data_IF_038936367381
#
_entry.id   IF_038936367381
#
_cell.length_a   1.000
_cell.length_b   1.000
_cell.length_c   1.000
_cell.angle_alpha   90.00
_cell.angle_beta   90.00
_cell.angle_gamma   90.00
#
_symmetry.space_group_name_H-M   'P 1'
#
loop_
_entity.id
_entity.type
_entity.pdbx_description
1 polymer ?
#
# COMPACT_ATOMS: atom_id res chain seq x y z
N UNK A 1 17.21 31.89 -26.31
CA UNK A 1 17.02 32.63 -25.13
C UNK A 1 16.54 31.59 -24.32
N UNK A 2 17.15 31.13 -22.99
CA UNK A 2 16.83 30.40 -21.78
C UNK A 2 16.31 30.67 -21.30
N UNK A 3 15.17 30.28 -20.36
CA UNK A 3 14.67 31.19 -18.67
C UNK A 3 14.32 29.88 -18.13
N UNK A 4 14.78 30.28 -16.71
CA UNK A 4 14.97 28.90 -16.17
C UNK A 4 13.75 28.81 -15.90
N UNK A 5 12.87 27.91 -15.73
CA UNK A 5 11.63 27.59 -15.23
C UNK A 5 10.39 28.39 -14.63
N UNK A 6 10.22 29.89 -15.36
CA UNK A 6 9.53 30.88 -14.91
C UNK A 6 8.27 30.35 -15.59
N UNK A 7 7.79 29.26 -16.14
CA UNK A 7 6.48 29.84 -16.46
C UNK A 7 5.43 28.89 -15.71
N UNK A 8 5.60 28.49 -14.31
CA UNK A 8 4.86 28.38 -13.49
C UNK A 8 5.32 29.26 -12.27
N UNK A 9 6.25 30.49 -12.55
CA UNK A 9 6.70 31.54 -11.43
C UNK A 9 5.42 32.50 -11.34
N UNK A 10 4.17 32.48 -12.02
CA UNK A 10 3.28 33.70 -11.61
C UNK A 10 2.71 33.57 -10.61
N UNK A 11 2.22 34.95 -10.11
CA UNK A 11 1.44 34.95 -9.12
C UNK A 11 0.16 34.05 -9.46
N UNK A 12 -0.31 34.23 -10.91
CA UNK A 12 -1.66 34.05 -10.97
C UNK A 12 -1.75 32.20 -11.16
N UNK A 13 -0.42 31.95 -11.96
CA UNK A 13 -0.04 30.42 -11.31
C UNK A 13 -0.47 29.78 -10.63
N UNK A 14 0.58 30.36 -9.27
CA UNK A 14 0.68 30.39 -7.90
C UNK A 14 -0.68 30.35 -7.20
N UNK A 15 -1.85 30.92 -7.47
CA UNK A 15 -2.83 31.33 -6.58
C UNK A 15 -3.47 30.31 -7.62
N UNK A 16 -3.29 29.70 -8.72
CA UNK A 16 -4.41 28.89 -9.30
C UNK A 16 -4.56 27.44 -8.85
N UNK A 17 -2.69 26.94 -8.47
CA UNK A 17 -2.24 25.70 -8.35
C UNK A 17 -3.05 25.63 -6.57
N UNK A 18 -2.63 26.98 -5.88
CA UNK A 18 -3.11 26.62 -4.45
C UNK A 18 -4.70 26.65 -4.51
N UNK A 19 -5.56 27.00 -5.17
CA UNK A 19 -6.89 26.68 -5.21
C UNK A 19 -7.46 25.44 -5.74
N UNK A 20 -6.78 25.14 -6.48
CA UNK A 20 -6.85 22.95 -7.06
C UNK A 20 -6.53 22.22 -5.74
N UNK A 21 -5.26 23.25 -5.27
CA UNK A 21 -5.27 22.17 -4.08
C UNK A 21 -5.74 21.88 -3.14
N UNK A 22 -6.88 23.21 -2.66
CA UNK A 22 -7.57 23.20 -1.38
C UNK A 22 -9.13 22.51 -1.86
N UNK A 23 -9.05 22.31 -3.52
CA UNK A 23 -10.32 22.16 -4.14
C UNK A 23 -10.01 20.68 -3.63
N UNK A 24 -8.90 20.01 -3.95
CA UNK A 24 -8.65 18.18 -3.83
C UNK A 24 -8.90 17.98 -1.73
N UNK A 25 -8.34 19.17 -0.81
CA UNK A 25 -8.66 18.26 0.18
C UNK A 25 -10.05 18.51 0.54
N UNK A 26 -10.73 19.35 0.20
CA UNK A 26 -12.15 19.18 0.47
C UNK A 26 -12.81 17.94 -0.22
N UNK A 27 -12.67 17.61 -1.31
CA UNK A 27 -12.77 16.16 -2.17
C UNK A 27 -12.49 15.30 -1.51
N UNK A 28 -11.27 15.31 -0.34
CA UNK A 28 -10.70 14.49 -0.02
C UNK A 28 -11.64 13.98 1.72
N UNK A 29 -11.68 14.91 2.39
CA UNK A 29 -12.12 15.05 2.99
C UNK A 29 -13.80 15.24 3.41
N UNK A 30 -14.64 15.39 2.38
CA UNK A 30 -15.81 15.26 2.24
C UNK A 30 -15.80 14.52 0.51
N UNK A 31 -16.60 13.49 0.61
CA UNK A 31 -16.94 12.64 -0.58
C UNK A 31 -18.37 13.06 -1.02
N UNK A 32 -19.09 13.98 -0.66
CA UNK A 32 -20.51 14.70 -1.41
C UNK A 32 -20.27 16.15 -1.64
N UNK A 33 -18.86 16.40 -1.35
CA UNK A 33 -18.39 17.40 -2.39
C UNK A 33 -18.50 17.70 -3.61
N UNK A 34 -18.55 18.98 -4.00
CA UNK A 34 -18.60 18.52 -5.79
C UNK A 34 -17.39 18.98 -6.40
N UNK A 35 -16.41 18.98 -5.88
CA UNK A 35 -14.72 18.91 -6.20
C UNK A 35 -14.16 17.69 -6.21
N UNK A 36 -13.47 16.93 -7.66
CA UNK A 36 -13.11 15.94 -7.62
C UNK A 36 -11.96 16.21 -7.45
N UNK A 37 -11.19 14.33 -6.86
CA UNK A 37 -9.39 14.05 -6.87
C UNK A 37 -9.11 14.42 -8.69
N UNK A 38 -8.29 15.32 -8.86
CA UNK A 38 -7.63 15.10 -10.21
C UNK A 38 -6.21 14.40 -10.22
N UNK A 39 -5.60 14.13 -10.67
CA UNK A 39 -4.26 13.89 -10.95
C UNK A 39 -3.17 12.53 -9.96
N UNK A 40 -4.30 12.28 -9.16
CA UNK A 40 -4.14 11.61 -7.90
C UNK A 40 -3.42 9.88 -8.04
N UNK A 41 -1.72 10.03 -8.09
CA UNK A 41 -0.83 9.27 -8.72
C UNK A 41 -1.24 7.97 -8.48
N UNK A 42 -1.30 7.58 -7.17
CA UNK A 42 -2.02 7.16 -5.81
C UNK A 42 -2.89 6.47 -5.17
N UNK A 43 -4.05 7.07 -6.27
CA UNK A 43 -5.64 6.80 -5.89
C UNK A 43 -6.21 5.91 -5.57
N UNK A 44 -5.50 4.52 -5.85
CA UNK A 44 -6.39 3.44 -5.71
C UNK A 44 -5.72 3.09 -3.72
N UNK A 45 -4.35 3.49 -3.70
CA UNK A 45 -4.50 3.21 -2.27
C UNK A 45 -5.11 4.07 -0.91
N UNK A 46 -4.96 5.52 -1.33
CA UNK A 46 -5.58 6.44 -0.65
C UNK A 46 -6.92 6.30 -0.29
N UNK A 47 -7.98 5.75 -1.31
CA UNK A 47 -9.41 5.92 -1.71
C UNK A 47 -9.58 4.45 -0.60
N UNK A 48 -8.88 3.43 -0.35
CA UNK A 48 -8.80 2.36 0.08
C UNK A 48 -9.16 2.49 1.50
N UNK A 49 -7.92 3.35 2.06
CA UNK A 49 -7.72 3.45 3.33
C UNK A 49 -8.63 4.75 3.75
N UNK A 50 -9.69 5.48 3.04
CA UNK A 50 -10.83 5.91 3.12
C UNK A 50 -12.02 5.40 3.33
N UNK A 51 -12.33 4.28 3.54
CA UNK A 51 -13.10 3.19 3.55
C UNK A 51 -12.90 2.53 4.84
N UNK A 52 -14.00 2.54 6.25
CA UNK A 52 -13.63 2.39 7.31
C UNK A 52 -13.50 0.56 7.40
N UNK A 53 -14.26 0.26 6.52
CA UNK A 53 -14.51 -1.40 6.11
C UNK A 53 -13.14 -2.10 5.92
N UNK A 54 -12.35 -1.37 5.25
CA UNK A 54 -11.12 -1.98 5.13
C UNK A 54 -9.78 -1.89 5.79
N UNK A 55 -10.22 -0.72 6.76
CA UNK A 55 -8.84 -0.41 7.83
C UNK A 55 -8.95 -1.58 8.59
N UNK A 56 -9.91 -2.44 9.20
CA UNK A 56 -9.56 -3.62 10.13
C UNK A 56 -8.64 -4.75 8.75
N UNK A 57 -8.61 -4.96 7.86
CA UNK A 57 -7.65 -5.54 6.93
C UNK A 57 -6.63 -5.21 6.75
N UNK A 58 -6.60 -3.82 6.63
CA UNK A 58 -5.08 -3.65 6.28
C UNK A 58 -4.32 -3.41 7.90
N UNK A 59 -5.22 -3.31 8.78
CA UNK A 59 -4.24 -3.63 10.12
C UNK A 59 -3.99 -4.71 10.46
N UNK A 60 -4.81 -5.77 10.13
CA UNK A 60 -4.69 -7.22 10.38
C UNK A 60 -3.53 -7.38 9.18
N UNK A 61 -3.51 -7.26 7.76
CA UNK A 61 -2.61 -7.90 6.72
C UNK A 61 -0.97 -7.05 7.06
N UNK A 62 -0.84 -5.76 7.37
CA UNK A 62 0.06 -5.33 8.26
C UNK A 62 0.87 -5.65 9.32
N UNK A 63 -0.31 -6.55 10.32
CA UNK A 63 0.38 -7.30 11.37
C UNK A 63 0.59 -9.01 11.22
N UNK A 64 0.03 -9.35 10.22
CA UNK A 64 0.66 -10.65 9.32
C UNK A 64 1.92 -10.31 8.99
N UNK A 65 1.98 -9.28 7.95
CA UNK A 65 3.37 -8.73 7.48
C UNK A 65 4.44 -8.84 8.43
N UNK A 66 3.83 -8.31 9.59
CA UNK A 66 5.53 -7.91 10.53
C UNK A 66 5.76 -8.98 11.36
N UNK A 67 4.45 -10.11 11.48
CA UNK A 67 4.79 -11.45 12.31
C UNK A 67 5.45 -12.33 11.48
N UNK A 68 5.43 -12.59 9.98
CA UNK A 68 6.39 -13.35 9.45
C UNK A 68 7.85 -12.35 9.15
N UNK A 69 7.82 -10.83 8.94
CA UNK A 69 8.79 -10.60 8.87
C UNK A 69 9.70 -10.67 10.48
N UNK A 70 8.99 -11.02 11.50
CA UNK A 70 9.84 -11.08 12.94
C UNK A 70 10.66 -12.67 12.99
N UNK A 71 9.58 -13.79 12.07
CA UNK A 71 9.57 -14.99 12.12
C UNK A 71 11.11 -15.65 11.33
N UNK A 72 11.38 -14.53 10.18
CA UNK A 72 12.71 -14.28 9.28
C UNK A 72 13.74 -13.50 9.86
N UNK A 73 13.48 -13.04 10.93
CA UNK A 73 14.85 -12.56 11.82
C UNK A 73 16.08 -13.51 11.93
N UNK A 74 17.11 -12.50 11.23
CA UNK A 74 18.48 -13.87 11.50
C UNK A 74 18.86 -14.25 10.29
N UNK A 75 17.55 -14.28 9.37
CA UNK A 75 17.64 -14.87 7.58
C UNK A 75 18.28 -14.25 6.56
N UNK A 76 18.70 -14.61 5.80
CA UNK A 76 18.67 -13.53 4.45
C UNK A 76 17.57 -13.83 3.96
N UNK A 77 17.26 -12.35 3.37
CA UNK A 77 15.73 -12.48 2.28
C UNK A 77 16.23 -12.02 1.37
N UNK A 78 16.97 -11.56 0.79
CA UNK A 78 17.40 -11.63 -0.52
C UNK A 78 17.10 -12.71 -1.17
N UNK A 79 16.60 -12.15 -2.73
CA UNK A 79 15.35 -12.70 -3.48
C UNK A 79 14.39 -13.34 -2.80
N UNK A 80 13.48 -13.26 -1.70
CA UNK A 80 12.88 -14.15 -1.04
C UNK A 80 11.68 -13.98 -1.78
N UNK A 81 10.45 -14.88 -1.89
CA UNK A 81 9.22 -14.51 -2.57
C UNK A 81 8.29 -14.74 -1.79
N UNK A 82 7.43 -13.62 -1.73
CA UNK A 82 6.42 -12.55 -0.90
C UNK A 82 5.18 -13.28 -1.91
N UNK A 83 4.46 -13.55 -1.18
CA UNK A 83 2.99 -14.18 -2.20
C UNK A 83 1.77 -14.03 -0.84
N UNK A 84 0.84 -13.22 -1.58
CA UNK A 84 -0.24 -12.59 -0.73
C UNK A 84 -1.47 -13.30 -1.57
N UNK A 85 -2.35 -14.23 -0.27
CA UNK A 85 -3.13 -14.54 -0.67
C UNK A 85 -4.47 -13.98 -0.23
N UNK A 86 -6.13 -13.62 -1.15
CA UNK A 86 -7.03 -13.04 -0.36
C UNK A 86 -7.81 -14.11 -0.65
N UNK A 87 -8.54 -14.34 0.05
CA UNK A 87 -9.76 -15.13 -0.06
C UNK A 87 -10.76 -14.66 0.56
N UNK A 88 -12.24 -15.32 -0.36
CA UNK A 88 -13.81 -14.62 -0.53
C UNK A 88 -13.95 -13.23 -0.97
N UNK A 89 -15.17 -12.96 -1.11
CA UNK A 89 -15.98 -12.29 -2.48
C UNK A 89 -15.78 -10.69 -2.07
N UNK A 90 -15.77 -10.82 -0.76
CA UNK A 90 -15.78 -9.40 -0.03
C UNK A 90 -14.28 -8.78 -0.30
N UNK A 91 -13.05 -9.98 -0.55
CA UNK A 91 -11.64 -9.32 -0.66
C UNK A 91 -11.19 -9.16 -2.00
N UNK A 92 -12.32 -9.66 -2.89
CA UNK A 92 -12.09 -9.75 -4.21
C UNK A 92 -10.84 -8.36 -4.93
N UNK A 93 -11.89 -7.14 -4.82
CA UNK A 93 -11.11 -5.96 -5.52
C UNK A 93 -10.01 -5.35 -4.19
N UNK A 94 -9.84 -6.07 -3.07
CA UNK A 94 -8.85 -5.11 -1.80
C UNK A 94 -7.17 -5.81 -2.65
N UNK A 95 -6.88 -5.15 -3.76
CA UNK A 95 -5.05 -5.23 -4.20
C UNK A 95 -4.51 -4.59 -3.28
N UNK A 96 -4.62 -3.59 -2.65
CA UNK A 96 -4.29 -2.47 -1.75
C UNK A 96 -3.84 -3.74 -0.38
N UNK A 97 -3.82 -5.05 -0.28
CA UNK A 97 -3.63 -5.52 0.83
C UNK A 97 -2.34 -6.08 1.04
N UNK A 98 -1.97 -5.97 -0.41
CA UNK A 98 -0.53 -6.71 -0.85
C UNK A 98 0.34 -5.31 -0.31
N UNK A 99 0.49 -4.01 -0.46
CA UNK A 99 1.21 -3.14 -0.31
C UNK A 99 1.05 -2.85 1.33
N UNK A 100 0.19 -3.13 2.51
CA UNK A 100 0.18 -3.21 3.80
C UNK A 100 0.81 -4.56 4.27
N UNK A 101 0.91 -5.34 3.42
CA UNK A 101 1.46 -7.02 3.73
C UNK A 101 3.39 -6.60 3.64
N UNK A 102 3.85 -5.59 2.38
CA UNK A 102 4.59 -5.39 2.53
C UNK A 102 5.65 -4.19 3.76
N UNK A 103 3.97 -3.53 3.88
CA UNK A 103 4.25 -2.36 4.86
C UNK A 103 5.16 -3.10 6.21
N UNK A 104 4.09 -4.36 6.59
CA UNK A 104 4.24 -4.91 7.63
C UNK A 104 5.79 -5.60 7.71
N UNK A 105 5.92 -6.36 6.85
CA UNK A 105 7.15 -7.20 6.50
C UNK A 105 8.61 -6.50 6.55
N UNK A 106 8.38 -4.99 5.84
CA UNK A 106 9.53 -4.17 5.67
C UNK A 106 9.92 -3.27 6.86
N UNK A 107 8.87 -3.08 8.39
CA UNK A 107 8.58 -2.73 9.16
C UNK A 107 9.96 -3.09 9.98
N UNK A 108 10.77 -2.16 10.60
CA UNK A 108 12.24 -1.90 10.66
C UNK A 108 13.40 -2.34 10.06
N UNK A 109 12.88 -2.51 9.13
CA UNK A 109 14.14 -2.48 8.20
C UNK A 109 14.52 -1.46 6.73
N UNK A 110 13.87 -0.60 7.09
CA UNK A 110 14.41 0.69 5.99
C UNK A 110 13.88 1.70 7.01
N UNK A 111 14.81 2.61 6.86
CA UNK A 111 15.23 4.28 7.42
C UNK A 111 14.39 5.16 7.26
N UNK A 112 13.81 5.44 6.23
CA UNK A 112 13.05 6.32 5.24
C UNK A 112 11.75 6.07 5.16
N UNK A 113 10.59 6.72 6.27
CA UNK A 113 9.19 6.74 5.67
C UNK A 113 8.41 5.95 4.72
N UNK A 114 8.54 4.61 5.55
CA UNK A 114 7.72 3.68 4.81
C UNK A 114 6.25 3.51 5.11
N UNK A 115 5.69 3.77 3.76
CA UNK A 115 4.02 3.41 3.55
C UNK A 115 3.38 2.69 2.34
N UNK A 116 2.25 3.02 2.38
CA UNK A 116 1.58 2.19 1.46
C UNK A 116 1.98 2.45 -0.23
N UNK A 117 2.42 3.58 -0.40
CA UNK A 117 2.23 4.25 -1.71
C UNK A 117 4.26 3.50 -1.71
N UNK A 118 5.26 3.68 -0.92
CA UNK A 118 6.21 3.08 -1.07
C UNK A 118 6.62 2.05 -0.87
N UNK A 119 6.38 0.99 -0.59
CA UNK A 119 5.99 -0.40 -0.02
C UNK A 119 6.43 -1.08 -0.97
N UNK A 120 5.80 -1.06 -1.94
CA UNK A 120 6.37 -1.84 -3.45
C UNK A 120 7.45 -1.68 -3.81
N UNK A 121 8.08 -0.22 -4.02
CA UNK A 121 9.27 -0.07 -4.73
C UNK A 121 9.70 -0.35 -3.89
N UNK A 122 10.27 -0.19 -2.57
CA UNK A 122 11.52 -0.57 -1.52
C UNK A 122 11.18 -2.10 -1.46
N UNK A 123 10.13 -2.83 -1.80
CA UNK A 123 10.41 -4.29 -1.34
C UNK A 123 11.14 -5.11 -2.97
N UNK A 124 10.77 -3.66 -3.97
CA UNK A 124 11.58 -4.59 -5.27
C UNK A 124 13.28 -4.17 -5.35
N UNK A 125 13.60 -3.15 -4.27
CA UNK A 125 14.85 -2.62 -4.40
C UNK A 125 15.28 -3.18 -3.33
N UNK A 126 14.73 -3.57 -2.45
CA UNK A 126 15.22 -5.03 -1.03
C UNK A 126 15.39 -6.06 -2.34
N UNK A 127 15.06 -6.84 -3.15
CA UNK A 127 15.34 -7.83 -4.32
C UNK A 127 14.40 -8.83 -3.60
N UNK A 128 13.00 -8.15 -3.43
CA UNK A 128 11.69 -9.00 -2.72
C UNK A 128 10.92 -9.16 -4.63
N UNK A 129 10.91 -10.31 -4.35
CA UNK A 129 9.73 -10.88 -5.65
C UNK A 129 8.04 -11.13 -4.97
N UNK A 130 7.59 -10.02 -5.33
CA UNK A 130 6.37 -10.03 -4.83
C UNK A 130 5.03 -10.62 -5.40
N UNK A 131 4.23 -11.27 -5.14
CA UNK A 131 2.71 -12.01 -5.67
C UNK A 131 1.86 -11.81 -5.20
N UNK A 132 0.85 -11.33 -5.83
CA UNK A 132 -0.45 -11.40 -5.18
C UNK A 132 -1.45 -12.54 -6.13
N UNK A 133 -2.50 -13.10 -5.14
CA UNK A 133 -3.88 -13.65 -5.75
C UNK A 133 -4.83 -13.77 -4.95
N UNK A 134 -5.77 -14.20 -5.76
CA UNK A 134 -7.38 -14.32 -5.11
C UNK A 134 -8.12 -15.52 -5.69
N UNK A 135 -8.67 -16.23 -4.66
CA UNK A 135 -9.28 -17.39 -4.11
C UNK A 135 -10.38 -17.33 -4.14
N UNK A 136 -11.77 -17.62 -4.57
CA UNK A 136 -12.83 -17.50 -4.27
C UNK A 136 -13.46 -18.54 -3.18
N UNK A 137 -13.93 -17.93 -2.33
CA UNK A 137 -14.26 -18.50 -0.88
C UNK A 137 -15.24 -18.47 -0.07
N UNK A 138 -15.77 -19.22 0.60
CA UNK A 138 -17.12 -18.23 1.87
C UNK A 138 -16.79 -18.01 2.78
N UNK A 139 -15.05 -17.94 3.67
CA UNK A 139 -14.81 -17.94 3.77
C UNK A 139 -13.62 -16.37 3.99
N UNK A 140 -13.71 -15.68 4.28
CA UNK A 140 -12.89 -14.33 4.58
C UNK A 140 -11.64 -14.74 5.11
N UNK A 141 -10.19 -14.74 4.07
CA UNK A 141 -8.88 -14.86 5.10
C UNK A 141 -8.10 -14.44 4.32
N UNK A 142 -6.80 -13.23 4.82
CA UNK A 142 -5.69 -13.38 4.47
C UNK A 142 -4.40 -14.23 4.75
N UNK A 143 -3.83 -14.43 3.71
CA UNK A 143 -2.57 -15.44 4.08
C UNK A 143 -0.77 -14.55 3.47
N UNK A 144 -0.10 -14.75 4.33
CA UNK A 144 0.84 -13.94 3.62
C UNK A 144 2.03 -15.20 3.92
N UNK A 145 3.00 -15.16 2.55
CA UNK A 145 3.40 -16.61 2.64
C UNK A 145 5.04 -15.83 2.30
N UNK A 146 6.32 -16.36 2.46
CA UNK A 146 7.39 -15.99 2.71
C UNK A 146 8.13 -16.81 1.99
N UNK A 147 8.84 -16.89 1.33
CA UNK A 147 9.99 -18.27 0.37
C UNK A 147 11.51 -17.42 0.52
N UNK A 148 11.97 -18.36 1.69
CA UNK A 148 13.49 -17.83 1.33
C UNK A 148 14.56 -19.46 1.20
N UNK A 149 15.58 -18.96 0.82
CA UNK A 149 16.95 -19.80 0.65
C UNK A 149 16.36 -21.11 2.20
N UNK A 150 16.00 -20.71 3.19
CA UNK A 150 16.05 -21.62 4.46
C UNK A 150 14.58 -22.29 4.96
N UNK A 151 14.03 -21.81 3.68
CA UNK A 151 12.28 -22.42 3.83
C UNK A 151 11.39 -21.47 4.13
N UNK A 152 10.11 -21.96 3.58
CA UNK A 152 9.08 -21.23 3.75
C UNK A 152 8.21 -20.87 5.02
N UNK A 153 7.87 -19.43 5.07
CA UNK A 153 7.12 -19.18 6.85
C UNK A 153 5.54 -18.37 5.99
N UNK A 154 4.60 -18.57 6.78
CA UNK A 154 3.19 -18.08 6.34
C UNK A 154 2.40 -18.38 7.57
N UNK A 155 1.57 -16.93 7.35
CA UNK A 155 0.70 -16.54 8.49
C UNK A 155 -0.78 -15.95 7.93
N UNK A 156 -1.68 -16.79 8.11
CA UNK A 156 -2.98 -16.35 8.19
C UNK A 156 -3.83 -15.83 8.91
N UNK A 157 -4.72 -15.13 8.54
CA UNK A 157 -5.43 -14.04 9.54
C UNK A 157 -7.14 -14.09 8.76
N UNK A 158 -8.07 -13.73 9.99
CA UNK A 158 -9.48 -13.44 9.52
C UNK A 158 -10.29 -12.31 10.21
N UNK A 159 -11.28 -11.74 10.16
CA UNK A 159 -11.75 -10.62 10.70
C UNK A 159 -13.13 -11.23 10.96
N UNK A 160 -13.55 -11.47 12.00
CA UNK A 160 -15.27 -11.83 12.45
C UNK A 160 -16.06 -10.65 12.45
#
# INVERSE_FOLDING_TARGET
VCTPHLGASTDEAQTRVAVEIAEQFVALSNPSSPFKITGAVNAPVLSATCVPYNNSWIELTTNLGRLVGKLLQGQDRAQAKVELVRTGAALENMNFLGTAALVGLLSGRTSNGLNLINAPQLAKDAGLSVSQRYEPSEQKSVTISVTTASGTNSATGTIK
#
